data_IF_786310659762
#
_entry.id   IF_786310659762
#
_cell.length_a   1.000
_cell.length_b   1.000
_cell.length_c   1.000
_cell.angle_alpha   90.00
_cell.angle_beta   90.00
_cell.angle_gamma   90.00
#
_symmetry.space_group_name_H-M   'P 1'
#
loop_
_entity.id
_entity.type
_entity.pdbx_description
1 polymer ?
#
# COMPACT_ATOMS: atom_id res chain seq x y z
N UNK A 1 40.24 52.44 32.67
CA UNK A 1 38.97 51.53 32.23
C UNK A 1 38.97 51.16 31.46
N UNK A 2 39.49 49.58 31.44
CA UNK A 2 40.20 48.58 30.89
C UNK A 2 39.87 47.25 31.45
N UNK A 3 39.05 46.68 32.18
CA UNK A 3 38.25 45.70 32.63
C UNK A 3 36.89 45.22 32.73
N UNK A 4 36.18 45.79 31.58
CA UNK A 4 34.66 45.15 31.28
C UNK A 4 35.09 43.89 30.20
N UNK A 5 35.73 43.94 29.16
CA UNK A 5 36.06 42.98 27.93
C UNK A 5 35.92 41.24 28.51
N UNK A 6 36.58 41.13 29.48
CA UNK A 6 36.79 39.69 29.45
C UNK A 6 35.74 38.98 29.99
N UNK A 7 34.68 39.55 30.54
CA UNK A 7 33.19 39.08 30.73
C UNK A 7 32.65 38.56 29.83
N UNK A 8 32.35 39.55 28.47
CA UNK A 8 32.04 39.15 27.51
C UNK A 8 32.49 38.01 26.25
N UNK A 9 33.92 37.99 26.42
CA UNK A 9 34.14 36.96 25.87
C UNK A 9 34.24 35.47 26.48
N UNK A 10 33.83 35.40 27.76
CA UNK A 10 33.61 34.20 28.21
C UNK A 10 32.02 33.88 27.79
N UNK A 11 31.32 34.64 28.13
CA UNK A 11 29.50 34.46 27.84
C UNK A 11 29.13 34.01 26.48
N UNK A 12 30.25 34.92 25.17
CA UNK A 12 30.05 34.37 23.61
C UNK A 12 31.17 32.79 23.61
N UNK A 13 31.97 32.68 24.05
CA UNK A 13 31.86 31.56 24.04
C UNK A 13 31.33 30.16 24.38
N UNK A 14 30.76 30.67 25.97
CA UNK A 14 29.74 29.51 26.59
C UNK A 14 28.47 29.60 25.71
N UNK A 15 27.72 30.63 24.85
CA UNK A 15 26.71 30.56 24.24
C UNK A 15 27.12 29.74 23.27
N UNK A 16 28.28 29.82 22.03
CA UNK A 16 28.57 29.00 20.97
C UNK A 16 28.84 27.82 21.17
N UNK A 17 29.05 27.41 22.17
CA UNK A 17 29.57 25.63 23.17
C UNK A 17 28.02 25.01 22.89
N UNK A 18 27.15 26.11 23.65
CA UNK A 18 25.73 25.56 24.01
C UNK A 18 25.01 25.38 22.51
N UNK A 19 25.33 26.08 21.76
CA UNK A 19 24.53 25.96 20.44
C UNK A 19 25.02 24.50 19.62
N UNK A 20 26.21 24.81 19.80
CA UNK A 20 26.93 23.69 18.94
C UNK A 20 26.45 21.81 19.59
N UNK A 21 26.08 22.34 21.23
CA UNK A 21 25.97 21.19 22.06
C UNK A 21 24.55 20.91 21.53
N UNK A 22 23.56 21.94 21.18
CA UNK A 22 22.11 21.92 20.94
C UNK A 22 21.93 20.98 19.37
N UNK A 23 23.10 21.83 18.65
CA UNK A 23 22.85 21.08 17.28
C UNK A 23 23.30 19.40 17.07
N UNK A 24 24.15 19.04 18.01
CA UNK A 24 25.30 17.46 18.18
C UNK A 24 23.67 16.95 18.29
N UNK A 25 22.90 17.35 19.49
CA UNK A 25 21.85 16.65 20.24
C UNK A 25 20.78 16.63 19.24
N UNK A 26 20.07 17.47 18.50
CA UNK A 26 19.42 18.05 17.08
C UNK A 26 19.94 16.70 16.03
N UNK A 27 20.81 16.46 15.88
CA UNK A 27 21.69 15.72 14.84
C UNK A 27 21.68 13.95 15.48
N UNK A 28 21.85 13.85 16.80
CA UNK A 28 21.57 12.57 16.91
C UNK A 28 20.02 12.44 17.14
N UNK A 29 19.56 13.00 17.74
CA UNK A 29 18.09 12.89 17.85
C UNK A 29 17.04 12.48 16.32
N UNK A 30 17.55 13.33 14.89
CA UNK A 30 17.02 12.94 13.69
C UNK A 30 18.03 11.87 13.04
N UNK A 31 19.21 11.14 13.61
CA UNK A 31 19.51 9.77 13.06
C UNK A 31 18.44 8.98 13.87
N UNK A 32 18.22 9.20 15.09
CA UNK A 32 17.49 8.00 15.89
C UNK A 32 16.19 7.97 15.30
N UNK A 33 15.38 8.81 15.41
CA UNK A 33 14.11 9.28 14.56
C UNK A 33 14.49 8.34 13.30
N UNK A 34 15.01 8.58 12.31
CA UNK A 34 15.89 8.11 11.31
C UNK A 34 15.57 6.52 10.81
N UNK A 35 16.18 5.96 12.34
CA UNK A 35 16.38 4.70 12.78
C UNK A 35 15.12 3.84 12.81
N UNK A 36 14.17 4.41 13.84
CA UNK A 36 12.94 4.33 14.35
C UNK A 36 12.04 4.30 13.01
N UNK A 37 11.85 4.85 12.15
CA UNK A 37 11.16 5.69 11.15
C UNK A 37 11.36 4.09 10.06
N UNK A 38 12.29 3.69 9.87
CA UNK A 38 12.87 2.52 9.24
C UNK A 38 12.64 1.15 9.23
N UNK A 39 12.62 1.05 10.93
CA UNK A 39 11.95 -0.05 11.10
C UNK A 39 10.11 -0.11 11.35
N UNK A 40 9.42 0.86 11.43
CA UNK A 40 8.28 1.26 11.60
C UNK A 40 8.01 0.88 9.80
N UNK A 41 8.85 1.42 8.86
CA UNK A 41 8.53 1.04 7.33
C UNK A 41 8.61 -0.11 6.95
N UNK A 42 9.56 -1.38 7.41
CA UNK A 42 9.90 -2.61 7.13
C UNK A 42 8.99 -3.61 7.62
N UNK A 43 7.68 -3.02 9.15
CA UNK A 43 6.86 -3.84 9.23
C UNK A 43 5.52 -3.28 8.55
N UNK A 44 5.55 -2.05 8.00
CA UNK A 44 4.57 -1.75 7.43
C UNK A 44 4.68 -2.83 5.97
N UNK A 45 5.82 -2.42 5.24
CA UNK A 45 6.27 -3.23 3.77
C UNK A 45 5.72 -4.69 4.05
N UNK A 46 5.98 -5.25 5.00
CA UNK A 46 5.79 -6.66 5.22
C UNK A 46 4.59 -7.07 5.50
N UNK A 47 3.46 -6.57 5.68
CA UNK A 47 1.99 -6.12 5.63
C UNK A 47 1.13 -6.30 4.62
N UNK A 48 1.74 -5.29 3.70
CA UNK A 48 1.48 -4.88 2.38
C UNK A 48 1.71 -5.89 1.34
N UNK A 49 3.04 -6.60 1.40
CA UNK A 49 3.67 -7.69 0.73
C UNK A 49 2.76 -8.79 0.96
N UNK A 50 2.49 -9.25 2.08
CA UNK A 50 1.23 -10.01 2.22
C UNK A 50 0.12 -10.00 1.96
N UNK A 51 -0.79 -8.95 1.82
CA UNK A 51 -1.81 -8.37 0.90
C UNK A 51 -2.05 -8.44 -0.48
N UNK A 52 -0.43 -8.04 -0.93
CA UNK A 52 -0.41 -8.08 -2.33
C UNK A 52 -0.59 -9.73 -2.58
N UNK A 53 0.19 -10.52 -1.96
CA UNK A 53 0.01 -11.98 -2.56
C UNK A 53 -1.17 -12.99 -2.20
N UNK A 54 -2.18 -12.25 -1.51
CA UNK A 54 -3.78 -12.64 -1.32
C UNK A 54 -4.33 -12.24 -2.02
N UNK A 55 -4.15 -10.90 -2.92
CA UNK A 55 -4.68 -10.22 -4.02
C UNK A 55 -4.49 -10.95 -5.52
N UNK A 56 -3.48 -11.62 -5.32
CA UNK A 56 -2.88 -12.37 -6.59
C UNK A 56 -3.48 -13.64 -6.48
N UNK A 57 -3.96 -14.48 -5.31
CA UNK A 57 -4.32 -15.32 -5.31
C UNK A 57 -5.94 -15.42 -5.70
N UNK A 58 -6.47 -14.59 -5.06
CA UNK A 58 -7.79 -13.85 -5.13
C UNK A 58 -8.11 -13.93 -6.63
N UNK A 59 -7.56 -13.46 -7.22
CA UNK A 59 -7.40 -12.77 -8.75
C UNK A 59 -7.49 -13.89 -9.59
N UNK A 60 -6.38 -15.03 -9.35
CA UNK A 60 -6.52 -16.41 -10.05
C UNK A 60 -7.71 -17.39 -9.67
N UNK A 61 -7.77 -17.26 -8.97
CA UNK A 61 -9.54 -17.85 -7.64
C UNK A 61 -10.76 -16.93 -8.78
N UNK A 62 -10.92 -15.97 -8.96
CA UNK A 62 -11.97 -15.07 -9.30
C UNK A 62 -11.91 -15.78 -11.22
N UNK A 63 -10.72 -15.62 -11.85
CA UNK A 63 -10.39 -16.12 -13.29
C UNK A 63 -10.96 -17.35 -13.64
N UNK A 64 -10.28 -18.12 -12.63
CA UNK A 64 -11.02 -19.81 -12.60
C UNK A 64 -12.35 -19.97 -12.15
N UNK A 65 -13.35 -18.61 -11.59
CA UNK A 65 -14.88 -19.02 -11.33
C UNK A 65 -15.16 -18.40 -12.05
N UNK A 66 -14.88 -17.21 -12.66
CA UNK A 66 -15.24 -16.20 -14.29
C UNK A 66 -15.89 -17.21 -15.26
N UNK A 67 -14.45 -18.16 -15.64
CA UNK A 67 -14.52 -18.86 -16.65
C UNK A 67 -15.55 -20.08 -16.44
N UNK A 68 -15.67 -20.48 -15.35
CA UNK A 68 -17.17 -21.62 -15.14
C UNK A 68 -18.45 -21.22 -14.74
N UNK A 69 -18.39 -19.91 -14.06
CA UNK A 69 -19.68 -19.11 -13.54
C UNK A 69 -20.72 -18.46 -14.99
N UNK A 70 -20.00 -17.66 -16.03
CA UNK A 70 -20.66 -17.50 -16.87
C UNK A 70 -21.36 -18.91 -17.58
N UNK A 71 -20.54 -19.81 -18.11
CA UNK A 71 -21.17 -20.89 -18.80
C UNK A 71 -22.12 -22.25 -18.15
N UNK A 72 -20.79 -22.45 -16.93
CA UNK A 72 -21.51 -24.00 -16.79
C UNK A 72 -22.85 -23.78 -15.50
N UNK A 73 -22.86 -23.17 -14.65
CA UNK A 73 -24.20 -22.98 -14.23
C UNK A 73 -25.62 -22.36 -14.58
N UNK A 74 -25.65 -21.60 -15.92
CA UNK A 74 -26.64 -20.81 -16.66
C UNK A 74 -27.08 -22.20 -17.64
N UNK A 75 -26.20 -22.80 -18.12
CA UNK A 75 -26.40 -24.21 -18.91
C UNK A 75 -26.79 -25.51 -18.24
N UNK A 76 -26.15 -25.75 -17.02
CA UNK A 76 -26.75 -26.95 -16.21
C UNK A 76 -28.74 -26.46 -16.06
N UNK A 77 -28.41 -25.51 -15.52
CA UNK A 77 -30.01 -24.96 -15.03
C UNK A 77 -31.22 -24.58 -16.52
N UNK A 78 -30.51 -24.11 -17.60
CA UNK A 78 -31.31 -24.20 -18.48
C UNK A 78 -31.67 -25.81 -18.90
N UNK A 79 -30.56 -26.61 -19.29
CA UNK A 79 -30.88 -27.60 -19.77
C UNK A 79 -31.30 -28.48 -19.00
N UNK A 80 -31.46 -28.61 -17.48
CA UNK A 80 -31.87 -29.63 -16.56
C UNK A 80 -32.72 -29.04 -16.35
N UNK A 81 -32.75 -28.16 -16.00
CA UNK A 81 -34.35 -27.30 -14.91
C UNK A 81 -35.11 -26.51 -15.89
N UNK A 82 -35.06 -26.20 -17.05
CA UNK A 82 -35.93 -25.82 -17.84
C UNK A 82 -35.91 -26.51 -19.41
N UNK A 83 -35.37 -27.87 -19.29
CA UNK A 83 -35.04 -28.24 -20.59
C UNK A 83 -35.20 -27.68 -22.01
N UNK A 84 -34.48 -26.56 -22.07
CA UNK A 84 -33.86 -26.00 -22.66
C UNK A 84 -33.10 -26.83 -24.50
N UNK A 85 -33.25 -26.77 -25.42
CA UNK A 85 -32.44 -27.44 -26.34
C UNK A 85 -31.66 -26.30 -27.06
N UNK A 86 -30.79 -26.17 -27.73
CA UNK A 86 -30.05 -25.07 -28.60
C UNK A 86 -31.19 -25.11 -30.21
N UNK A 87 -32.14 -24.23 -30.32
CA UNK A 87 -32.81 -24.18 -31.25
C UNK A 87 -32.04 -24.48 -32.77
N UNK A 88 -32.31 -25.19 -33.29
CA UNK A 88 -31.71 -25.44 -34.98
C UNK A 88 -32.24 -24.23 -35.86
N UNK A 89 -31.24 -24.10 -36.50
CA UNK A 89 -30.51 -22.22 -37.02
C UNK A 89 -31.86 -21.99 -38.43
N UNK A 90 -32.88 -23.10 -38.38
CA UNK A 90 -34.41 -22.70 -39.37
C UNK A 90 -35.07 -22.10 -38.51
N UNK A 91 -35.19 -22.20 -37.30
CA UNK A 91 -36.34 -21.68 -36.78
C UNK A 91 -36.49 -19.85 -36.54
N UNK A 92 -34.73 -19.15 -36.77
CA UNK A 92 -34.64 -17.65 -36.98
C UNK A 92 -35.97 -17.01 -37.59
N UNK A 93 -36.83 -16.22 -37.10
CA UNK A 93 -37.27 -15.89 -37.69
C UNK A 93 -37.55 -13.91 -37.06
N UNK A 94 -36.53 -13.20 -37.73
CA UNK A 94 -36.22 -12.05 -37.91
C UNK A 94 -37.47 -11.00 -37.62
N UNK A 95 -37.94 -10.32 -36.86
CA UNK A 95 -39.29 -9.66 -37.35
C UNK A 95 -38.49 -7.86 -37.70
N UNK A 96 -39.07 -7.52 -38.77
CA UNK A 96 -38.36 -6.27 -38.90
C UNK A 96 -39.45 -5.09 -38.57
N UNK A 97 -38.43 -3.65 -37.80
CA UNK A 97 -39.43 -3.10 -37.07
C UNK A 97 -40.55 -2.43 -37.69
#
# INVERSE_FOLDING_TARGET
>A
MRGGERGGSRQLLLCNAALLLLILVSAFAAIYSTHACRALYTQLQELESSQWYLQEDYGRLLLEQSTWASHYRVEKVARGDLGMTAPDLSRFKVVPQ
#
